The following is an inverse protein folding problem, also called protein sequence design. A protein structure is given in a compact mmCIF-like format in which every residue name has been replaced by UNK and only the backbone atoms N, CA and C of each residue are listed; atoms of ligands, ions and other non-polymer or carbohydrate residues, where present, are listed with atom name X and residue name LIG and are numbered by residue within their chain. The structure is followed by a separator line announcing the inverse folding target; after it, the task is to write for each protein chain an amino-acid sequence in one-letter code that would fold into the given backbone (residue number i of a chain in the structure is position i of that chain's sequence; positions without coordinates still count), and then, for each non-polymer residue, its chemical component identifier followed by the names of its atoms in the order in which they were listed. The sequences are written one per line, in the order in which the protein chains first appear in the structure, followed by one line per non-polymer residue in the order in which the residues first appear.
data_IF_811066795892
#
_entry.id   IF_811066795892
#
_cell.length_a   1.000
_cell.length_b   1.000
_cell.length_c   1.000
_cell.angle_alpha   90.00
_cell.angle_beta   90.00
_cell.angle_gamma   90.00
#
_symmetry.space_group_name_H-M   'P 1'
#
loop_
_entity.id
_entity.type
_entity.pdbx_description
1 polymer ?
#
# COMPACT_ATOMS: atom_id res chain seq x y z
N UNK A 1 -10.21 15.98 40.03
CA UNK A 1 -9.79 16.67 38.73
C UNK A 1 -9.45 15.26 37.70
N UNK A 2 -9.99 15.11 36.76
CA UNK A 2 -10.26 14.41 35.67
C UNK A 2 -9.19 14.49 34.93
N UNK A 3 -8.19 13.54 34.38
CA UNK A 3 -7.38 13.43 33.10
C UNK A 3 -7.62 12.85 32.08
N UNK A 4 -7.49 12.63 30.81
CA UNK A 4 -7.96 11.72 29.86
C UNK A 4 -6.49 11.44 29.21
N UNK A 5 -6.00 9.93 29.00
CA UNK A 5 -5.05 9.66 28.04
C UNK A 5 -5.50 9.07 27.13
N UNK A 6 -5.07 9.51 26.14
CA UNK A 6 -5.88 9.02 24.65
C UNK A 6 -4.20 7.70 24.18
N UNK A 7 -4.61 6.80 23.44
CA UNK A 7 -3.77 6.01 22.91
C UNK A 7 -2.52 5.26 23.75
N UNK A 8 -3.13 5.07 24.58
CA UNK A 8 -2.92 4.04 26.23
C UNK A 8 -2.20 3.37 26.18
N UNK A 9 -2.10 2.29 24.28
CA UNK A 9 -1.15 1.34 24.22
C UNK A 9 -0.10 1.42 24.20
N UNK A 10 0.97 2.96 24.42
CA UNK A 10 1.84 3.00 24.25
C UNK A 10 2.90 3.09 25.83
N UNK A 11 2.04 3.76 26.50
CA UNK A 11 2.57 3.45 27.91
C UNK A 11 2.85 2.04 28.09
N UNK A 12 2.85 0.87 27.70
CA UNK A 12 3.32 -0.37 27.45
C UNK A 12 5.15 -0.35 27.58
N UNK A 13 5.31 0.60 26.36
CA UNK A 13 6.37 0.80 25.57
C UNK A 13 7.21 1.68 26.89
N UNK A 14 6.84 2.25 27.44
CA UNK A 14 7.56 3.12 28.71
C UNK A 14 8.42 1.80 29.83
N UNK A 15 8.64 2.56 31.02
CA UNK A 15 9.08 2.05 31.94
C UNK A 15 8.25 1.48 32.81
N UNK A 16 8.36 0.25 33.11
CA UNK A 16 7.45 -1.02 33.62
C UNK A 16 6.57 -0.66 34.94
N UNK A 17 7.32 0.75 35.26
CA UNK A 17 6.08 1.31 36.77
C UNK A 17 5.19 2.32 36.21
N UNK A 18 5.37 2.95 35.12
CA UNK A 18 4.52 3.96 35.15
C UNK A 18 3.31 3.36 34.64
N UNK A 19 2.48 2.64 34.30
CA UNK A 19 1.66 2.48 34.05
C UNK A 19 0.67 1.84 35.52
N UNK A 20 1.59 1.17 36.18
CA UNK A 20 1.45 0.52 37.49
C UNK A 20 1.10 2.36 38.39
N UNK A 21 1.97 2.80 38.79
CA UNK A 21 1.89 4.08 39.30
C UNK A 21 0.43 5.29 38.51
N UNK A 22 0.60 5.54 37.73
CA UNK A 22 -0.53 5.96 37.34
C UNK A 22 -2.27 5.47 37.39
N UNK A 23 -2.17 3.84 37.77
CA UNK A 23 -3.54 3.38 37.56
C UNK A 23 -4.25 3.26 39.18
N UNK A 24 -2.73 3.58 40.43
CA UNK A 24 -2.75 4.24 41.30
C UNK A 24 -2.67 5.51 41.83
N UNK A 25 -2.61 6.08 41.09
CA UNK A 25 -2.32 7.70 41.32
C UNK A 25 -3.17 8.31 42.57
N UNK A 26 -4.38 7.87 42.45
CA UNK A 26 -5.60 8.28 43.22
C UNK A 26 -4.69 8.10 44.68
N UNK A 27 -4.14 6.95 44.74
CA UNK A 27 -3.89 6.43 46.37
C UNK A 27 -2.84 7.36 46.77
N UNK A 28 -1.55 7.30 45.96
CA UNK A 28 -0.24 7.96 45.83
C UNK A 28 -0.36 9.43 46.16
N UNK A 29 -1.32 9.89 45.35
CA UNK A 29 -1.72 11.53 45.77
C UNK A 29 -2.73 11.96 47.09
N UNK A 30 -3.43 10.75 47.23
CA UNK A 30 -4.29 11.02 48.41
C UNK A 30 -5.40 11.93 47.94
N UNK A 31 -5.73 12.47 46.56
CA UNK A 31 -6.31 13.36 45.99
C UNK A 31 -7.75 12.82 45.02
N UNK A 32 -8.51 12.90 44.89
CA UNK A 32 -9.88 12.50 44.07
C UNK A 32 -9.36 12.93 42.46
N UNK A 33 -8.46 12.32 42.11
CA UNK A 33 -7.91 12.39 40.73
C UNK A 33 -8.40 10.86 39.84
N UNK A 34 -9.49 11.07 38.55
CA UNK A 34 -9.86 10.23 37.66
C UNK A 34 -8.93 9.90 36.81
N UNK A 35 -8.54 8.94 36.12
CA UNK A 35 -7.67 8.71 35.05
C UNK A 35 -8.86 7.78 33.74
N UNK A 36 -8.85 8.41 32.75
CA UNK A 36 -9.26 7.68 31.68
C UNK A 36 -8.26 7.88 30.66
N UNK A 37 -8.41 6.26 30.84
CA UNK A 37 -7.46 5.90 29.57
C UNK A 37 -8.22 4.93 28.72
N UNK A 38 -7.61 5.62 26.78
CA UNK A 38 -8.36 5.13 26.00
C UNK A 38 -7.36 4.46 25.05
N UNK A 39 -7.92 3.54 24.09
CA UNK A 39 -6.88 2.36 23.82
C UNK A 39 -7.59 1.71 22.91
N UNK A 40 -7.05 1.17 21.79
CA UNK A 40 -7.22 0.31 20.79
C UNK A 40 -6.98 -1.51 20.82
N UNK A 41 -6.95 -1.49 22.34
CA UNK A 41 -6.05 -2.64 22.75
C UNK A 41 -6.73 -3.36 24.05
N UNK A 42 -7.06 -4.76 23.33
CA UNK A 42 -7.73 -5.36 25.21
C UNK A 42 -7.06 -5.21 26.42
N UNK A 43 -7.62 -5.16 27.51
CA UNK A 43 -6.70 -4.74 28.46
C UNK A 43 -5.53 -6.26 29.33
N UNK A 44 -6.01 -7.32 28.80
CA UNK A 44 -5.05 -8.46 29.04
C UNK A 44 -3.79 -8.35 28.45
N UNK A 45 -3.58 -7.23 27.24
CA UNK A 45 -2.12 -6.80 26.57
C UNK A 45 -1.81 -6.48 27.65
N UNK A 46 -2.15 -5.19 28.52
CA UNK A 46 -1.54 -4.10 29.52
C UNK A 46 -0.88 -4.85 30.58
N UNK A 47 -1.26 -6.51 30.85
CA UNK A 47 -0.70 -7.12 31.91
C UNK A 47 0.96 -6.86 32.01
N UNK A 48 1.67 -6.83 33.16
CA UNK A 48 3.25 -6.89 33.14
C UNK A 48 3.19 -8.16 33.97
N UNK A 49 4.46 -8.68 34.33
CA UNK A 49 4.69 -9.61 35.60
C UNK A 49 4.20 -9.72 37.11
N UNK A 50 4.57 -8.39 37.19
CA UNK A 50 4.16 -7.85 38.57
C UNK A 50 2.91 -7.52 38.62
N UNK A 51 1.54 -7.98 38.33
CA UNK A 51 0.36 -7.56 38.53
C UNK A 51 -0.35 -5.86 38.03
N UNK A 52 -1.34 -5.62 37.72
CA UNK A 52 -1.56 -4.38 37.34
C UNK A 52 -2.88 -4.25 38.13
N UNK A 53 -3.23 -3.15 38.96
CA UNK A 53 -4.62 -3.05 39.58
C UNK A 53 -5.86 -3.07 38.26
N UNK A 54 -6.96 -3.96 38.73
CA UNK A 54 -7.83 -3.78 37.56
C UNK A 54 -8.89 -2.77 37.53
N UNK A 55 -8.49 -1.86 36.07
CA UNK A 55 -9.47 -0.70 36.09
C UNK A 55 -11.05 -1.05 35.66
N UNK A 56 -11.89 -0.20 35.74
CA UNK A 56 -13.26 0.09 34.88
C UNK A 56 -12.90 -0.32 33.90
N UNK A 57 -13.25 -1.47 33.07
CA UNK A 57 -13.28 -1.55 31.62
C UNK A 57 -14.68 -0.92 31.27
N UNK A 58 -14.67 0.16 30.00
CA UNK A 58 -15.52 0.28 29.34
C UNK A 58 -15.23 -0.12 27.80
N UNK A 59 -16.12 -0.40 27.12
CA UNK A 59 -15.83 -1.73 25.90
C UNK A 59 -16.95 -0.40 24.77
N UNK A 60 -16.30 0.17 23.65
CA UNK A 60 -17.18 1.18 22.88
C UNK A 60 -17.21 0.38 21.51
N UNK A 61 -18.01 -0.69 21.20
CA UNK A 61 -18.24 -1.32 20.51
C UNK A 61 -18.34 -0.61 18.72
N UNK A 62 -18.08 -1.36 17.75
CA UNK A 62 -17.96 -0.55 16.73
C UNK A 62 -19.55 -0.44 15.71
N UNK A 63 -20.08 0.65 15.38
CA UNK A 63 -21.16 1.24 15.03
C UNK A 63 -22.13 0.29 13.91
N UNK A 64 -23.10 0.03 14.21
CA UNK A 64 -23.98 -0.71 13.14
C UNK A 64 -24.06 -0.06 12.47
N UNK A 65 -24.67 -0.64 10.80
CA UNK A 65 -25.19 -0.20 9.63
C UNK A 65 -26.32 0.90 9.98
N UNK A 66 -27.56 0.88 11.07
CA UNK A 66 -28.52 1.62 11.18
C UNK A 66 -27.88 2.64 11.76
N UNK A 67 -26.83 2.79 13.06
CA UNK A 67 -26.61 3.63 13.16
C UNK A 67 -25.11 4.70 12.78
N UNK A 68 -24.45 4.03 11.88
CA UNK A 68 -23.92 4.95 10.88
C UNK A 68 -24.83 5.63 9.99
N UNK A 69 -25.73 5.17 9.26
CA UNK A 69 -26.76 5.96 9.07
C UNK A 69 -27.35 7.19 9.36
N UNK A 70 -27.58 7.07 10.71
CA UNK A 70 -28.03 8.25 11.81
C UNK A 70 -26.83 8.91 11.79
N UNK A 71 -26.08 8.45 11.83
CA UNK A 71 -24.56 9.83 12.45
C UNK A 71 -24.52 10.19 11.26
N UNK A 72 -24.23 9.94 10.46
CA UNK A 72 -23.58 10.37 8.89
C UNK A 72 -25.42 11.09 8.29
N UNK A 73 -26.22 11.07 8.63
CA UNK A 73 -27.57 11.43 8.39
C UNK A 73 -27.20 13.23 9.42
N UNK A 74 -27.15 13.35 10.40
CA UNK A 74 -26.29 14.89 11.15
C UNK A 74 -25.57 15.67 10.03
N UNK A 75 -24.67 15.32 8.82
CA UNK A 75 -23.90 16.12 7.98
C UNK A 75 -25.03 16.36 6.60
N UNK A 76 -26.02 16.01 6.90
CA UNK A 76 -26.88 16.33 5.47
C UNK A 76 -26.91 18.36 5.67
N UNK A 77 -26.50 18.45 4.39
CA UNK A 77 -26.24 20.37 3.91
C UNK A 77 -27.69 20.10 3.85
N UNK A 78 -28.40 21.85 4.18
CA UNK A 78 -29.59 22.45 4.51
C UNK A 78 -30.24 22.68 2.43
N UNK A 79 -29.64 22.58 1.36
CA UNK A 79 -30.22 22.38 0.56
C UNK A 79 -30.31 20.98 -0.21
N UNK A 80 -30.76 19.88 0.47
CA UNK A 80 -30.74 18.71 0.05
C UNK A 80 -32.24 18.46 0.84
N UNK A 81 -33.09 17.54 0.13
CA UNK A 81 -34.20 16.53 0.90
C UNK A 81 -33.83 15.54 1.76
N UNK A 82 -34.53 15.40 3.06
CA UNK A 82 -34.07 14.20 3.94
C UNK A 82 -34.21 12.99 2.84
N UNK A 83 -35.09 12.47 2.21
CA UNK A 83 -35.48 11.24 1.79
C UNK A 83 -34.15 11.40 0.31
N UNK A 84 -34.00 12.31 -0.41
CA UNK A 84 -33.03 12.03 -1.10
C UNK A 84 -31.92 11.86 -0.44
N UNK A 85 -31.60 12.34 0.54
CA UNK A 85 -30.38 12.37 1.34
C UNK A 85 -29.87 10.98 2.13
N UNK A 86 -31.13 10.28 2.87
CA UNK A 86 -31.56 9.41 2.99
C UNK A 86 -31.20 7.90 2.30
N UNK A 87 -31.59 8.30 0.97
CA UNK A 87 -31.29 7.55 -0.43
C UNK A 87 -30.27 7.13 -0.26
N UNK A 88 -29.43 8.34 -0.57
CA UNK A 88 -27.95 8.32 -0.73
C UNK A 88 -26.87 8.05 -0.05
N UNK A 89 -27.22 7.79 1.26
CA UNK A 89 -26.58 7.50 2.46
C UNK A 89 -26.20 5.87 1.95
N UNK A 90 -27.38 5.33 2.11
CA UNK A 90 -28.42 3.99 2.24
C UNK A 90 -27.40 3.36 0.95
N UNK A 91 -27.15 4.10 -0.11
CA UNK A 91 -26.29 4.10 -1.63
C UNK A 91 -24.98 3.96 -1.20
N UNK A 92 -23.75 4.70 -0.25
CA UNK A 92 -22.96 4.88 0.12
C UNK A 92 -22.67 3.56 1.13
N UNK A 93 -23.14 3.49 1.94
CA UNK A 93 -23.65 2.60 2.81
C UNK A 93 -23.21 0.98 2.66
N UNK A 94 -23.44 0.76 1.27
CA UNK A 94 -24.59 -0.58 0.75
C UNK A 94 -22.88 -1.00 0.04
N UNK A 95 -21.64 0.38 -0.16
CA UNK A 95 -20.78 -0.29 -1.03
C UNK A 95 -19.73 -0.14 -0.56
N UNK A 96 -19.68 0.88 1.09
CA UNK A 96 -18.13 1.18 1.86
C UNK A 96 -18.59 0.52 3.12
N UNK A 97 -19.85 0.25 3.67
CA UNK A 97 -19.67 -0.31 5.27
C UNK A 97 -18.81 -1.58 5.36
N UNK A 98 -18.63 -2.54 4.40
CA UNK A 98 -18.05 -3.79 4.02
C UNK A 98 -16.63 -3.83 4.10
N UNK A 99 -15.84 -2.89 3.75
CA UNK A 99 -14.29 -2.15 3.80
C UNK A 99 -14.29 -1.46 4.64
N UNK A 100 -15.30 -0.67 4.94
CA UNK A 100 -14.92 1.03 5.59
C UNK A 100 -15.86 0.75 7.19
N UNK A 101 -15.51 0.87 7.92
CA UNK A 101 -16.72 1.30 9.27
C UNK A 101 -16.13 2.33 9.97
N UNK A 102 -15.21 2.85 9.84
CA UNK A 102 -14.97 3.91 10.19
C UNK A 102 -15.97 5.36 9.70
N UNK A 103 -15.79 5.63 10.45
CA UNK A 103 -16.96 7.18 10.77
C UNK A 103 -16.72 8.18 9.51
N UNK A 104 -15.59 8.28 10.00
CA UNK A 104 -14.36 9.40 9.65
C UNK A 104 -14.09 9.69 8.03
N UNK A 105 -13.90 8.24 7.66
CA UNK A 105 -13.72 8.08 6.19
C UNK A 105 -14.68 7.75 5.55
N UNK A 106 -15.93 7.47 5.89
CA UNK A 106 -17.47 7.13 5.51
C UNK A 106 -17.87 8.34 5.38
N UNK A 107 -17.88 9.32 6.50
CA UNK A 107 -18.38 10.86 5.95
C UNK A 107 -17.42 11.78 5.03
N UNK A 108 -15.81 11.22 5.00
CA UNK A 108 -15.40 12.50 3.89
C UNK A 108 -15.21 11.61 2.59
N UNK A 109 -16.00 10.14 2.16
CA UNK A 109 -16.27 9.81 1.12
C UNK A 109 -17.90 10.43 0.97
N UNK A 110 -18.78 10.90 1.85
CA UNK A 110 -20.15 10.70 1.76
C UNK A 110 -20.21 12.47 1.25
N UNK A 111 -19.19 13.50 1.63
CA UNK A 111 -18.77 14.67 1.28
C UNK A 111 -18.39 14.39 -0.26
N UNK A 112 -17.43 13.94 -0.38
CA UNK A 112 -16.92 13.88 -1.82
C UNK A 112 -17.78 13.23 -2.78
N UNK A 113 -18.70 12.08 -2.88
CA UNK A 113 -19.09 11.37 -3.57
C UNK A 113 -20.52 12.16 -3.84
N UNK A 114 -21.22 13.20 -3.07
CA UNK A 114 -22.84 13.87 -2.66
C UNK A 114 -22.57 14.88 -4.48
N UNK A 115 -21.61 15.44 -4.62
CA UNK A 115 -21.67 16.60 -5.88
C UNK A 115 -22.23 15.78 -7.60
N UNK A 116 -21.35 14.30 -7.36
CA UNK A 116 -21.45 13.57 -8.39
C UNK A 116 -22.93 13.11 -8.39
N UNK A 117 -23.61 12.80 -7.13
CA UNK A 117 -24.84 11.92 -6.92
C UNK A 117 -25.43 13.30 -7.18
N UNK A 118 -25.93 13.91 -6.88
CA UNK A 118 -26.44 15.41 -7.10
C UNK A 118 -26.58 15.81 -8.48
N UNK A 119 -25.63 15.56 -9.34
CA UNK A 119 -24.89 16.49 -10.95
C UNK A 119 -26.19 15.67 -11.90
N UNK A 120 -26.49 14.45 -11.96
CA UNK A 120 -27.70 13.98 -12.58
C UNK A 120 -29.19 15.26 -12.79
N UNK A 121 -29.38 15.07 -11.25
CA UNK A 121 -30.14 16.23 -11.09
C UNK A 121 -30.43 17.35 -11.61
N UNK A 122 -29.52 18.03 -11.15
CA UNK A 122 -29.12 19.71 -11.38
C UNK A 122 -29.21 19.67 -12.72
N UNK A 123 -28.63 18.27 -13.80
CA UNK A 123 -29.19 18.76 -15.41
C UNK A 123 -30.42 18.15 -15.45
N UNK A 124 -31.02 17.83 -14.55
CA UNK A 124 -32.86 17.24 -15.12
C UNK A 124 -32.96 16.52 -15.96
N UNK A 125 -31.60 15.85 -15.87
CA UNK A 125 -31.83 14.08 -17.09
C UNK A 125 -32.48 13.16 -16.32
N UNK A 126 -32.49 12.95 -14.72
CA UNK A 126 -32.56 11.98 -14.06
C UNK A 126 -33.89 12.71 -12.55
N UNK A 127 -35.26 12.36 -12.64
CA UNK A 127 -35.41 12.75 -11.23
C UNK A 127 -34.84 12.11 -9.93
N UNK A 128 -35.26 13.04 -8.83
CA UNK A 128 -34.70 12.54 -7.64
C UNK A 128 -35.04 11.13 -7.03
N UNK A 129 -36.49 10.64 -7.04
CA UNK A 129 -37.00 9.72 -7.14
C UNK A 129 -36.28 8.46 -8.16
N UNK A 130 -35.54 9.04 -8.83
CA UNK A 130 -35.20 7.10 -9.87
C UNK A 130 -34.23 6.85 -9.28
N UNK A 131 -34.09 6.04 -8.23
CA UNK A 131 -32.79 5.39 -7.36
C UNK A 131 -31.86 5.20 -8.48
N UNK A 132 -32.79 3.77 -9.25
CA UNK A 132 -31.82 2.99 -9.68
C UNK A 132 -30.66 3.92 -11.26
N UNK A 133 -31.32 5.32 -11.85
CA UNK A 133 -30.77 5.72 -12.46
C UNK A 133 -29.71 6.57 -12.10
N UNK A 134 -29.45 7.08 -10.91
CA UNK A 134 -28.91 7.83 -10.06
C UNK A 134 -27.58 7.04 -9.31
N UNK A 135 -28.21 5.38 -9.18
CA UNK A 135 -26.98 4.94 -8.60
C UNK A 135 -26.44 4.55 -9.70
N UNK A 136 -26.26 3.76 -10.99
CA UNK A 136 -25.83 3.98 -12.29
C UNK A 136 -25.23 4.73 -12.53
N UNK A 137 -25.01 6.20 -12.37
CA UNK A 137 -24.38 7.41 -12.72
C UNK A 137 -23.27 7.55 -11.63
N UNK A 138 -23.58 6.88 -10.56
CA UNK A 138 -22.49 7.50 -9.64
C UNK A 138 -21.83 6.16 -9.18
N UNK A 139 -22.18 4.89 -9.49
CA UNK A 139 -21.50 3.38 -9.38
C UNK A 139 -20.09 3.75 -9.73
N UNK A 140 -19.80 4.14 -11.10
CA UNK A 140 -18.24 3.70 -11.62
C UNK A 140 -17.52 4.94 -10.96
N UNK A 141 -17.57 6.25 -10.52
CA UNK A 141 -17.35 7.33 -9.07
C UNK A 141 -17.25 6.05 -7.91
N UNK A 142 -17.97 5.65 -7.54
CA UNK A 142 -17.74 4.71 -6.51
C UNK A 142 -17.23 3.40 -6.47
N UNK A 143 -16.93 2.85 -7.33
CA UNK A 143 -15.83 1.80 -7.35
C UNK A 143 -14.12 2.42 -7.39
N UNK A 144 -14.42 3.54 -7.99
CA UNK A 144 -12.99 4.43 -8.32
C UNK A 144 -12.55 4.38 -7.02
N UNK A 145 -13.43 5.23 -5.78
CA UNK A 145 -13.01 5.14 -4.95
C UNK A 145 -12.47 4.92 -4.06
N UNK A 146 -12.99 3.06 -4.46
CA UNK A 146 -13.40 2.34 -3.73
C UNK A 146 -11.64 1.62 -3.52
N UNK A 147 -11.02 1.84 -4.37
CA UNK A 147 -9.93 1.10 -4.35
C UNK A 147 -8.69 2.37 -3.34
N UNK A 148 -9.05 3.80 -3.70
CA UNK A 148 -8.22 4.45 -3.04
C UNK A 148 -8.87 5.31 -1.64
N UNK A 149 -9.74 4.24 -1.12
CA UNK A 149 -10.58 4.82 0.36
C UNK A 149 -9.71 5.08 1.29
N UNK A 150 -8.76 4.67 1.39
CA UNK A 150 -7.50 4.73 2.57
C UNK A 150 -6.27 5.70 2.67
N UNK A 151 -6.03 5.68 0.66
CA UNK A 151 -4.79 6.45 0.06
C UNK A 151 -4.84 7.93 0.42
N UNK A 152 -6.30 8.22 0.17
CA UNK A 152 -6.21 9.73 0.42
C UNK A 152 -5.31 10.66 -0.93
N UNK A 153 -5.27 10.10 -1.81
CA UNK A 153 -4.19 10.41 -3.34
C UNK A 153 -4.40 11.42 -3.47
N UNK A 154 -5.98 12.04 -3.41
CA UNK A 154 -5.51 13.54 -3.50
C UNK A 154 -6.30 14.15 -2.69
N UNK A 155 -4.93 15.15 -2.45
CA UNK A 155 -5.11 16.32 -1.37
C UNK A 155 -6.60 16.83 -1.91
N UNK A 156 -7.16 17.29 -0.92
CA UNK A 156 -8.62 17.82 -0.85
C UNK A 156 -8.55 19.20 -2.03
N UNK A 157 -7.64 19.67 -1.69
CA UNK A 157 -7.36 21.08 -3.24
C UNK A 157 -7.20 20.82 -4.45
N UNK A 158 -6.43 19.43 -4.62
CA UNK A 158 -6.58 18.68 -5.66
C UNK A 158 -7.69 18.39 -6.68
N UNK A 159 -8.69 17.59 -5.25
CA UNK A 159 -10.13 17.16 -5.44
C UNK A 159 -11.20 18.57 -5.85
N UNK A 160 -10.74 19.13 -5.27
CA UNK A 160 -11.93 20.69 -5.31
C UNK A 160 -11.23 21.31 -6.71
N UNK A 161 -10.01 21.13 -7.35
CA UNK A 161 -9.63 21.95 -8.45
C UNK A 161 -10.63 20.95 -9.51
N UNK A 162 -10.25 19.74 -9.66
CA UNK A 162 -11.16 19.13 -10.39
C UNK A 162 -12.77 19.45 -10.46
N UNK A 163 -13.61 19.98 -8.89
CA UNK A 163 -14.89 20.12 -9.17
C UNK A 163 -14.86 21.50 -10.41
N UNK A 164 -13.96 22.50 -9.83
CA UNK A 164 -13.55 23.87 -10.61
C UNK A 164 -13.63 23.79 -12.04
N UNK A 165 -13.17 23.12 -12.18
CA UNK A 165 -13.33 22.75 -14.01
C UNK A 165 -14.00 21.38 -14.56
N UNK A 166 -15.63 21.73 -14.17
CA UNK A 166 -16.61 21.28 -15.19
C UNK A 166 -16.50 22.31 -16.55
N UNK A 167 -15.97 21.77 -17.29
CA UNK A 167 -15.74 22.25 -18.99
C UNK A 167 -16.92 21.73 -19.29
N UNK A 168 -17.48 23.36 -19.78
CA UNK A 168 -18.98 23.03 -20.59
C UNK A 168 -19.23 22.91 -21.71
N UNK A 169 -18.00 21.71 -22.11
CA UNK A 169 -18.22 21.73 -23.45
C UNK A 169 -17.04 20.53 -23.96
N UNK A 170 -17.65 19.30 -23.86
CA UNK A 170 -17.45 18.01 -24.87
C UNK A 170 -18.55 17.12 -24.61
N UNK A 171 -19.58 16.87 -25.33
CA UNK A 171 -20.44 15.38 -25.58
C UNK A 171 -19.85 15.20 -26.84
N UNK A 172 -18.99 14.42 -27.08
CA UNK A 172 -18.75 13.16 -27.70
C UNK A 172 -18.25 11.87 -27.43
N UNK A 173 -19.10 10.88 -27.60
CA UNK A 173 -19.08 9.06 -27.66
C UNK A 173 -17.66 8.45 -28.24
N UNK A 174 -16.61 8.54 -26.98
CA UNK A 174 -15.44 7.98 -28.14
C UNK A 174 -15.27 6.65 -27.08
N UNK A 175 -15.96 5.54 -27.63
CA UNK A 175 -15.60 4.23 -27.24
C UNK A 175 -14.03 3.81 -27.99
N UNK A 176 -13.31 3.99 -26.58
CA UNK A 176 -12.28 3.41 -26.68
C UNK A 176 -11.65 3.35 -25.36
N UNK A 177 -11.14 1.88 -25.01
CA UNK A 177 -10.15 1.32 -23.44
C UNK A 177 -9.44 2.68 -23.17
N UNK A 178 -9.61 3.97 -22.34
CA UNK A 178 -8.77 4.71 -22.01
C UNK A 178 -8.25 4.18 -20.34
N UNK A 179 -6.80 4.02 -20.28
CA UNK A 179 -6.81 3.48 -18.45
C UNK A 179 -7.01 4.74 -17.98
N UNK A 180 -8.07 4.67 -16.66
CA UNK A 180 -8.51 5.41 -15.59
C UNK A 180 -7.34 6.63 -15.49
N UNK A 181 -8.11 7.66 -14.93
CA UNK A 181 -7.22 8.98 -14.46
C UNK A 181 -6.03 7.79 -13.18
N UNK A 182 -6.47 7.25 -12.18
CA UNK A 182 -5.61 6.49 -11.59
C UNK A 182 -4.38 5.41 -11.88
N UNK A 183 -4.98 4.88 -13.10
CA UNK A 183 -3.82 3.91 -13.94
C UNK A 183 -2.81 4.98 -14.36
N UNK A 184 -3.59 5.51 -14.81
CA UNK A 184 -2.24 6.88 -15.31
C UNK A 184 -1.06 6.90 -14.07
N UNK A 185 -1.43 7.99 -13.20
CA UNK A 185 -1.30 8.26 -12.35
C UNK A 185 -0.06 7.14 -11.45
N UNK A 186 -0.52 5.88 -11.74
CA UNK A 186 0.51 4.48 -10.83
C UNK A 186 1.43 4.32 -12.14
N UNK A 187 1.01 4.81 -13.73
CA UNK A 187 2.17 4.33 -14.15
C UNK A 187 3.05 5.54 -14.39
N UNK A 188 2.69 6.96 -13.68
CA UNK A 188 3.68 7.90 -13.55
C UNK A 188 4.77 8.09 -12.57
N UNK A 189 4.18 7.38 -11.32
CA UNK A 189 4.76 7.33 -10.27
C UNK A 189 5.45 6.27 -9.71
N UNK A 190 5.67 5.43 -10.85
CA UNK A 190 6.46 4.30 -10.86
C UNK A 190 7.68 4.63 -12.08
N UNK A 191 7.90 5.85 -12.62
CA UNK A 191 8.79 6.23 -13.38
C UNK A 191 10.16 6.84 -13.13
N UNK A 192 10.71 5.49 -12.43
CA UNK A 192 11.37 6.02 -11.28
C UNK A 192 12.85 6.29 -12.45
N UNK A 193 13.60 7.25 -12.97
CA UNK A 193 14.55 8.08 -13.44
C UNK A 193 15.63 7.78 -12.36
N UNK A 194 16.57 6.39 -12.80
CA UNK A 194 17.70 5.82 -12.54
C UNK A 194 18.64 5.63 -13.61
N UNK A 195 20.34 6.50 -13.06
CA UNK A 195 21.14 5.80 -14.26
C UNK A 195 21.64 4.60 -14.29
N UNK A 196 21.87 4.20 -15.58
CA UNK A 196 22.23 3.29 -16.68
C UNK A 196 22.49 2.16 -15.68
N UNK A 197 23.86 2.12 -14.97
CA UNK A 197 24.47 1.05 -14.52
C UNK A 197 23.64 0.63 -13.47
N UNK A 198 22.73 1.92 -12.14
CA UNK A 198 22.03 1.45 -11.53
C UNK A 198 20.67 0.58 -11.79
N UNK A 199 20.13 0.67 -13.36
CA UNK A 199 18.81 -0.23 -13.97
C UNK A 199 19.43 -1.67 -13.74
N UNK A 200 21.06 -1.83 -14.47
CA UNK A 200 21.31 -2.77 -14.82
C UNK A 200 21.45 -3.93 -13.17
N UNK A 201 22.11 -3.06 -12.25
CA UNK A 201 22.36 -3.17 -10.68
C UNK A 201 21.07 -3.83 -10.34
N UNK A 202 19.76 -3.01 -9.82
CA UNK A 202 18.72 -3.39 -10.14
C UNK A 202 17.96 -4.36 -10.42
N UNK A 203 18.04 -4.46 -11.97
CA UNK A 203 17.71 -6.12 -12.50
C UNK A 203 18.10 -7.18 -11.73
N UNK A 204 19.48 -7.04 -12.08
CA UNK A 204 20.56 -8.01 -11.83
C UNK A 204 20.10 -8.61 -9.95
N UNK A 205 19.95 -7.58 -8.91
CA UNK A 205 19.79 -7.56 -7.76
C UNK A 205 17.99 -8.21 -7.82
N UNK A 206 17.37 -7.94 -8.57
CA UNK A 206 15.62 -8.74 -8.47
C UNK A 206 15.98 -10.00 -9.23
N UNK A 207 16.92 -10.40 -10.11
CA UNK A 207 17.11 -12.10 -10.48
C UNK A 207 17.80 -12.49 -9.50
N UNK A 208 18.67 -11.89 -8.48
CA UNK A 208 19.42 -12.65 -7.69
C UNK A 208 17.80 -13.17 -6.18
N UNK A 209 17.02 -11.98 -5.99
CA UNK A 209 16.19 -12.65 -4.70
C UNK A 209 15.39 -13.10 -5.15
N UNK A 210 14.95 -13.39 -6.34
CA UNK A 210 13.93 -14.46 -6.87
C UNK A 210 14.22 -15.84 -7.75
N UNK A 211 15.52 -16.21 -8.29
CA UNK A 211 15.96 -17.08 -8.29
C UNK A 211 16.97 -17.57 -7.64
N UNK A 212 16.26 -18.94 -7.33
CA UNK A 212 17.70 -19.57 -6.54
C UNK A 212 18.53 -19.85 -7.22
N UNK A 213 20.21 -19.66 -5.93
CA UNK A 213 21.07 -19.71 -6.69
C UNK A 213 22.04 -21.17 -7.42
N UNK A 214 21.08 -22.17 -7.24
CA UNK A 214 21.52 -23.47 -8.18
C UNK A 214 21.27 -23.59 -9.40
N UNK A 215 20.15 -22.22 -9.68
CA UNK A 215 20.19 -21.81 -11.19
C UNK A 215 21.01 -20.88 -11.96
N UNK A 216 21.35 -20.14 -11.08
CA UNK A 216 22.33 -19.15 -12.08
C UNK A 216 23.45 -19.82 -12.95
N UNK A 217 24.09 -21.09 -12.60
CA UNK A 217 24.73 -22.01 -13.64
C UNK A 217 23.48 -22.06 -15.07
N UNK A 218 22.36 -22.08 -14.89
CA UNK A 218 22.01 -22.22 -16.54
C UNK A 218 21.81 -20.73 -17.02
N UNK A 219 21.48 -20.33 -16.42
CA UNK A 219 20.75 -18.86 -16.68
C UNK A 219 22.08 -17.67 -17.08
N UNK A 220 23.14 -17.57 -16.31
CA UNK A 220 24.03 -16.82 -16.39
C UNK A 220 25.87 -16.94 -17.18
N UNK A 221 25.74 -18.59 -17.14
CA UNK A 221 27.21 -19.15 -17.41
C UNK A 221 27.20 -19.18 -19.46
N UNK A 222 27.75 -18.26 -19.80
CA UNK A 222 27.84 -18.25 -21.19
C UNK A 222 28.28 -19.65 -21.97
N UNK A 223 28.01 -20.71 -22.54
CA UNK A 223 28.50 -22.19 -23.34
C UNK A 223 29.47 -21.57 -24.70
N UNK A 224 30.71 -21.28 -24.46
CA UNK A 224 31.48 -21.18 -25.35
C UNK A 224 32.17 -22.21 -26.18
N UNK A 225 31.37 -23.16 -26.39
CA UNK A 225 31.71 -24.72 -26.93
C UNK A 225 30.56 -25.28 -27.58
N UNK A 226 31.59 -25.58 -28.69
CA UNK A 226 30.36 -26.74 -30.09
C UNK A 226 29.65 -27.57 -29.21
N UNK A 227 28.50 -27.33 -28.88
CA UNK A 227 27.74 -28.58 -28.16
C UNK A 227 26.80 -28.26 -27.96
N UNK A 228 25.53 -27.94 -28.66
CA UNK A 228 23.97 -27.68 -28.07
C UNK A 228 23.51 -28.97 -27.75
N UNK A 229 23.83 -29.60 -27.23
CA UNK A 229 23.22 -30.57 -26.06
C UNK A 229 21.94 -30.37 -25.51
N UNK A 230 20.89 -30.39 -26.29
CA UNK A 230 19.27 -30.99 -26.15
C UNK A 230 19.26 -30.25 -24.62
N UNK A 231 18.21 -29.00 -24.36
CA UNK A 231 17.32 -28.88 -23.23
C UNK A 231 16.98 -29.81 -22.79
N UNK A 232 17.54 -30.66 -21.59
CA UNK A 232 16.99 -31.58 -20.70
C UNK A 232 15.73 -31.25 -20.24
N UNK A 233 14.72 -31.36 -20.91
CA UNK A 233 13.19 -30.79 -20.38
C UNK A 233 13.47 -31.44 -18.53
N UNK A 234 12.97 -30.45 -17.91
CA UNK A 234 12.61 -30.74 -16.43
C UNK A 234 11.38 -32.13 -16.31
N UNK A 235 11.48 -33.07 -15.41
CA UNK A 235 10.14 -33.85 -14.74
C UNK A 235 9.15 -32.86 -14.31
N UNK A 236 8.44 -33.28 -14.27
CA UNK A 236 7.55 -32.52 -13.95
C UNK A 236 7.28 -31.29 -12.70
N UNK A 237 6.77 -30.51 -12.79
CA UNK A 237 6.60 -29.68 -11.35
C UNK A 237 5.16 -29.89 -10.82
N UNK A 238 6.01 -30.83 -9.67
CA UNK A 238 5.05 -30.79 -7.91
C UNK A 238 5.37 -29.64 -7.85
N UNK A 239 3.94 -29.28 -7.16
CA UNK A 239 3.53 -28.17 -6.99
C UNK A 239 4.76 -27.01 -6.03
N UNK A 240 5.78 -26.57 -6.23
CA UNK A 240 6.29 -25.56 -5.77
C UNK A 240 5.68 -24.19 -5.61
N UNK A 241 5.32 -23.72 -4.61
CA UNK A 241 5.08 -22.05 -4.45
C UNK A 241 5.69 -21.44 -5.35
N UNK A 242 5.28 -20.56 -6.05
CA UNK A 242 6.59 -19.97 -7.05
C UNK A 242 6.83 -19.15 -5.88
N UNK A 243 8.44 -18.74 -6.39
CA UNK A 243 9.29 -17.84 -5.97
C UNK A 243 8.47 -16.58 -5.52
N UNK A 244 7.75 -15.87 -6.64
CA UNK A 244 6.97 -14.53 -6.31
C UNK A 244 6.29 -14.53 -5.02
N UNK A 245 5.13 -15.71 -4.80
CA UNK A 245 4.55 -16.16 -4.17
C UNK A 245 4.85 -16.14 -2.26
N UNK A 246 6.37 -16.51 -2.46
CA UNK A 246 7.24 -16.82 -1.01
C UNK A 246 8.26 -15.58 -0.46
N UNK A 247 8.01 -14.41 -1.87
CA UNK A 247 8.96 -13.15 -1.01
C UNK A 247 10.06 -13.48 -1.75
N UNK A 248 11.31 -12.16 -1.93
CA UNK A 248 12.66 -12.29 -2.38
C UNK A 248 13.29 -12.84 -1.45
N UNK A 249 14.24 -13.85 -1.48
CA UNK A 249 15.59 -14.54 -1.45
C UNK A 249 17.09 -13.39 -0.65
N UNK A 250 17.38 -13.39 0.34
CA UNK A 250 18.44 -12.61 0.25
C UNK A 250 19.38 -13.28 -0.36
N UNK A 251 20.25 -12.53 -0.53
CA UNK A 251 21.76 -12.81 -1.98
C UNK A 251 22.67 -12.04 -1.59
N UNK A 252 24.13 -12.36 -1.19
CA UNK A 252 25.41 -11.89 -1.21
C UNK A 252 26.22 -10.96 -1.91
N UNK A 253 27.03 -9.97 -1.60
CA UNK A 253 27.15 -9.00 -2.54
C UNK A 253 27.90 -9.35 -4.23
N UNK A 254 28.82 -10.64 -3.47
CA UNK A 254 29.31 -11.28 -5.20
C UNK A 254 28.38 -11.62 -5.83
N UNK A 255 27.25 -12.65 -5.40
CA UNK A 255 26.23 -13.23 -6.34
C UNK A 255 25.48 -11.67 -7.82
N UNK A 256 25.40 -10.73 -6.53
CA UNK A 256 24.57 -9.88 -7.76
C UNK A 256 25.46 -8.96 -8.14
N UNK A 257 27.07 -8.69 -7.72
CA UNK A 257 28.14 -8.34 -9.08
C UNK A 257 27.98 -9.11 -10.21
N UNK A 258 28.68 -10.52 -9.87
CA UNK A 258 28.28 -12.06 -10.95
C UNK A 258 27.67 -11.41 -12.09
N UNK A 259 25.91 -11.69 -11.74
CA UNK A 259 24.76 -11.50 -12.03
C UNK A 259 25.13 -10.12 -13.28
N UNK A 260 25.53 -8.96 -12.44
CA UNK A 260 25.61 -7.57 -13.08
C UNK A 260 26.65 -7.68 -13.95
N UNK A 261 27.82 -8.23 -13.77
CA UNK A 261 28.68 -8.20 -15.33
C UNK A 261 28.23 -9.04 -16.09
N UNK A 262 27.39 -9.84 -15.99
CA UNK A 262 26.98 -11.39 -17.09
C UNK A 262 25.63 -10.40 -17.46
N UNK A 263 25.24 -9.39 -17.81
CA UNK A 263 24.15 -9.17 -17.69
C UNK A 263 23.99 -7.88 -18.68
N UNK A 264 25.26 -6.96 -18.18
CA UNK A 264 25.32 -5.79 -18.87
C UNK A 264 26.45 -6.34 -19.84
N UNK A 265 26.36 -6.00 -21.85
CA UNK A 265 26.90 -6.31 -21.99
C UNK A 265 28.45 -5.41 -22.52
N UNK A 266 28.28 -4.96 -21.68
CA UNK A 266 30.00 -3.80 -21.58
C UNK A 266 30.83 -4.48 -20.55
N UNK A 267 32.01 -4.94 -20.97
CA UNK A 267 33.04 -4.07 -20.32
C UNK A 267 33.33 -3.23 -19.45
N UNK A 268 32.84 -3.75 -18.30
CA UNK A 268 32.45 -2.81 -17.04
C UNK A 268 33.93 -2.72 -15.71
N UNK A 269 34.22 -1.92 -15.66
CA UNK A 269 35.56 -2.15 -14.81
C UNK A 269 35.22 -1.86 -13.41
N UNK A 270 35.15 -3.01 -12.63
CA UNK A 270 34.82 -2.99 -10.73
C UNK A 270 35.69 -1.59 -10.10
N UNK A 271 34.64 -0.52 -10.25
CA UNK A 271 35.12 0.84 -9.80
C UNK A 271 34.21 0.67 -8.46
N UNK A 272 34.81 1.87 -7.68
CA UNK A 272 34.51 1.90 -6.40
C UNK A 272 32.74 2.84 -6.33
N UNK A 273 32.76 3.41 -7.75
CA UNK A 273 31.13 4.05 -8.33
C UNK A 273 30.12 2.46 -8.50
N UNK A 274 30.10 1.45 -8.23
CA UNK A 274 29.27 0.23 -8.49
C UNK A 274 28.78 -0.05 -7.02
N UNK A 275 30.13 0.15 -6.19
CA UNK A 275 29.10 -0.13 -4.73
C UNK A 275 29.12 0.87 -4.16
N UNK A 276 29.31 2.25 -4.81
CA UNK A 276 28.72 3.30 -4.19
C UNK A 276 26.94 3.43 -4.74
N UNK A 277 26.76 2.81 -5.96
CA UNK A 277 25.39 2.97 -6.57
C UNK A 277 24.53 2.09 -5.63
N UNK A 278 25.64 0.89 -5.36
CA UNK A 278 24.82 -0.45 -4.85
C UNK A 278 24.22 0.13 -3.32
N UNK A 279 24.90 0.65 -2.52
CA UNK A 279 24.27 1.64 -1.09
C UNK A 279 23.55 2.90 -1.55
N UNK A 280 23.34 3.32 -2.79
CA UNK A 280 22.47 4.33 -3.03
C UNK A 280 21.34 4.20 -3.47
N UNK A 281 21.05 2.62 -3.81
CA UNK A 281 19.78 1.85 -4.00
C UNK A 281 19.34 1.36 -2.59
N UNK A 282 20.40 1.16 -1.65
CA UNK A 282 20.19 0.31 -0.62
C UNK A 282 19.28 1.91 0.44
N UNK A 283 20.18 2.88 0.41
CA UNK A 283 19.66 4.24 1.17
C UNK A 283 18.29 4.71 0.25
N UNK A 284 18.02 4.39 -0.96
CA UNK A 284 16.69 4.91 -1.71
C UNK A 284 15.67 3.61 -1.58
N UNK A 285 16.17 2.86 -0.57
CA UNK A 285 15.02 1.82 0.10
C UNK A 285 14.16 0.84 -1.42
N UNK A 286 15.65 0.50 -2.93
CA UNK A 286 15.09 0.09 -3.54
C UNK A 286 15.96 -1.51 -3.07
N UNK A 287 16.87 -1.29 -2.72
CA UNK A 287 17.56 -2.83 -1.58
C UNK A 287 17.45 -2.46 -0.27
N UNK A 288 17.56 -3.53 0.16
CA UNK A 288 17.67 -3.61 2.07
C UNK A 288 18.82 -4.54 2.44
N UNK A 289 20.05 -3.53 3.07
CA UNK A 289 20.97 -4.77 3.80
C UNK A 289 20.37 -5.57 4.81
N UNK A 290 20.76 -6.91 4.79
CA UNK A 290 20.62 -7.44 6.45
C UNK A 290 21.77 -7.90 7.43
N UNK A 291 21.95 -7.50 7.95
CA UNK A 291 22.95 -7.45 8.98
C UNK A 291 23.26 -6.22 9.75
N UNK A 292 24.33 -6.20 10.58
CA UNK A 292 24.92 -4.80 10.25
C UNK A 292 25.47 -4.45 10.30
N UNK A 293 25.63 -3.14 10.04
CA UNK A 293 26.27 -1.65 9.16
C UNK A 293 27.91 -2.46 9.14
N UNK A 294 28.57 -2.91 10.49
CA UNK A 294 29.88 -2.95 10.91
C UNK A 294 30.30 -4.05 9.98
N UNK A 295 30.05 -5.14 9.31
CA UNK A 295 30.78 -5.76 8.53
C UNK A 295 30.52 -6.06 7.18
N UNK A 296 31.79 -5.64 6.87
CA UNK A 296 31.82 -5.18 5.22
C UNK A 296 31.31 -6.72 4.32
N UNK A 297 32.16 -7.29 4.59
CA UNK A 297 32.70 -8.78 3.75
C UNK A 297 31.73 -9.53 3.86
N UNK A 298 30.43 -9.67 4.75
CA UNK A 298 29.57 -10.67 4.70
C UNK A 298 27.90 -10.29 4.80
N UNK A 299 28.06 -8.87 3.80
CA UNK A 299 26.62 -8.18 3.81
C UNK A 299 25.56 -8.90 3.05
N UNK A 300 24.35 -9.41 3.22
CA UNK A 300 23.55 -9.64 2.11
C UNK A 300 22.50 -8.84 2.21
N UNK A 301 21.99 -9.01 0.93
CA UNK A 301 20.96 -7.90 0.78
C UNK A 301 19.72 -8.72 0.07
N UNK A 302 18.63 -7.74 -0.44
CA UNK A 302 17.14 -8.10 -0.46
C UNK A 302 16.40 -7.56 -1.39
N UNK A 303 16.46 -7.94 -2.57
CA UNK A 303 15.13 -6.46 -3.54
C UNK A 303 14.05 -6.33 -2.64
N UNK A 304 13.71 -4.97 -2.67
CA UNK A 304 12.62 -4.40 -2.28
C UNK A 304 11.40 -4.01 -3.63
N UNK A 305 11.61 -4.13 -5.02
CA UNK A 305 11.31 -3.44 -6.17
C UNK A 305 10.43 -5.02 -6.44
N UNK A 306 9.13 -4.19 -6.85
CA UNK A 306 7.71 -5.71 -7.61
C UNK A 306 7.89 -6.11 -8.58
N UNK A 307 7.87 -6.67 -9.87
CA UNK A 307 8.05 -7.59 -10.68
C UNK A 307 7.72 -6.20 -12.11
N UNK A 308 6.64 -5.46 -11.71
CA UNK A 308 6.28 -4.65 -12.39
C UNK A 308 7.59 -3.39 -12.70
N UNK A 309 7.73 -2.45 -11.91
CA UNK A 309 8.76 -2.06 -11.96
C UNK A 309 9.56 -2.54 -12.29
N UNK A 310 10.41 -3.79 -12.16
CA UNK A 310 11.45 -4.35 -12.60
C UNK A 310 11.74 -4.52 -14.04
N UNK A 311 10.27 -4.76 -14.80
CA UNK A 311 9.73 -5.23 -16.12
C UNK A 311 9.86 -3.49 -16.98
N UNK A 312 8.96 -2.72 -16.19
CA UNK A 312 9.13 -1.57 -16.96
C UNK A 312 10.85 -0.57 -16.78
N UNK A 313 11.71 -0.80 -15.75
CA UNK A 313 12.94 -0.31 -16.03
C UNK A 313 13.72 -1.28 -16.94
N UNK A 314 13.31 -2.84 -16.89
CA UNK A 314 14.61 -3.36 -17.54
C UNK A 314 13.73 -2.87 -19.76
N UNK A 315 12.34 -2.65 -19.70
CA UNK A 315 12.30 -2.15 -21.31
C UNK A 315 12.81 -0.72 -21.30
N UNK A 316 13.19 -0.15 -20.74
CA UNK A 316 13.78 1.30 -20.89
C UNK A 316 15.21 0.92 -20.87
N UNK A 317 15.81 -0.09 -20.95
CA UNK A 317 17.15 -0.54 -21.19
C UNK A 317 17.35 -1.96 -22.13
N UNK A 318 16.35 -2.07 -22.54
CA UNK A 318 15.62 -3.26 -23.74
C UNK A 318 16.16 -4.40 -23.37
N UNK A 319 15.97 -4.99 -22.24
CA UNK A 319 16.59 -6.53 -21.62
C UNK A 319 15.48 -7.03 -21.11
N UNK A 320 15.36 -8.25 -21.68
CA UNK A 320 14.00 -9.10 -21.63
C UNK A 320 14.40 -10.08 -20.25
N UNK A 321 13.72 -9.72 -18.83
CA UNK A 321 13.92 -10.08 -17.76
C UNK A 321 13.50 -11.42 -17.21
N UNK A 322 12.14 -11.14 -17.99
CA UNK A 322 10.81 -13.11 -18.15
C UNK A 322 12.13 -14.23 -18.14
N UNK A 323 13.20 -13.84 -19.41
CA UNK A 323 13.76 -15.42 -20.21
C UNK A 323 14.84 -15.46 -19.09
N UNK A 324 15.22 -14.69 -17.75
CA UNK A 324 16.19 -14.61 -17.00
C UNK A 324 15.27 -15.32 -15.65
N UNK A 325 14.11 -15.23 -15.42
CA UNK A 325 13.66 -15.72 -14.66
C UNK A 325 13.03 -17.56 -13.95
N UNK A 326 13.29 -18.06 -12.98
CA UNK A 326 13.37 -19.68 -13.33
C UNK A 326 11.96 -20.07 -12.99
N UNK A 327 10.98 -19.10 -12.59
CA UNK A 327 9.31 -19.90 -12.42
C UNK A 327 8.69 -19.35 -13.95
N UNK A 328 8.99 -18.89 -14.81
CA UNK A 328 8.65 -18.65 -16.37
C UNK A 328 9.28 -19.74 -17.34
N UNK A 329 10.70 -20.27 -17.03
CA UNK A 329 11.07 -21.07 -18.02
C UNK A 329 11.71 -22.87 -17.43
#
# INVERSE_FOLDING_TARGET
MEAVLEGAERLRDLDEGVLSSLLRLQELTGCPVCLLLTSNLVWDKFQTPGGLPQPLLVHFPQYSREALQSILALDRPSDVDEQFYSGYLNLILSVFVVPCRNVRELRHLARASLAHYRAPVLSGEVAPTDLRRLWRHVEPHLRTALRSVYLREADSAQWLRTQTQLPAAAVQPSSHDQPGMLDAADHQRLNTELPFYSKFLLIAAYLASYNPAKSDRRFFVKRTGKGAGRLKARPAAGARVSALLTGPRAFPLDRLLAIFYVIVEDRVAPTASIYSQVSSLVTLRMLTRLGGSDNLDSAKYKCLVNFDTVKSIAKTVNFEVERYLYDFV
#
